data_IF_004100200142
#
_entry.id   IF_004100200142
#
_cell.length_a   1.000
_cell.length_b   1.000
_cell.length_c   1.000
_cell.angle_alpha   90.00
_cell.angle_beta   90.00
_cell.angle_gamma   90.00
#
_symmetry.space_group_name_H-M   'P 1'
#
loop_
_entity.id
_entity.type
_entity.pdbx_description
1 polymer ?
#
# COMPACT_ATOMS: atom_id res chain seq x y z
N UNK A 1 -28.40 -20.22 3.78
CA UNK A 1 -27.79 -20.86 4.73
C UNK A 1 -26.69 -19.92 4.92
N UNK A 2 -27.21 -19.18 6.39
CA UNK A 2 -26.63 -17.97 6.98
C UNK A 2 -25.07 -18.40 7.82
N UNK A 3 -23.70 -17.73 6.86
CA UNK A 3 -22.78 -17.87 7.40
C UNK A 3 -22.93 -16.94 8.93
N UNK A 4 -22.20 -17.41 9.83
CA UNK A 4 -22.40 -17.02 11.23
C UNK A 4 -20.64 -16.91 11.48
N UNK A 5 -20.38 -15.51 11.34
CA UNK A 5 -19.10 -15.15 11.77
C UNK A 5 -18.63 -15.17 12.95
N UNK A 6 -17.96 -16.46 13.76
CA UNK A 6 -18.16 -16.39 15.50
C UNK A 6 -16.69 -15.62 15.62
N UNK A 7 -16.53 -14.39 16.14
CA UNK A 7 -15.32 -14.26 16.39
C UNK A 7 -15.03 -14.61 17.87
N UNK A 8 -14.02 -15.62 18.17
CA UNK A 8 -13.67 -16.10 19.49
C UNK A 8 -12.30 -15.36 19.98
N UNK A 9 -12.03 -14.45 20.94
CA UNK A 9 -10.92 -14.33 21.97
C UNK A 9 -11.04 -14.44 23.03
N UNK A 10 -10.22 -14.78 23.68
CA UNK A 10 -9.79 -15.15 25.39
C UNK A 10 -11.95 -15.66 25.87
N UNK A 11 -12.13 -16.58 25.38
CA UNK A 11 -13.62 -17.13 25.74
C UNK A 11 -14.81 -15.67 25.65
N UNK A 12 -14.56 -14.87 24.77
CA UNK A 12 -16.19 -14.26 24.27
C UNK A 12 -16.38 -14.87 23.42
N UNK A 13 -17.38 -15.42 22.97
CA UNK A 13 -18.31 -15.16 21.65
C UNK A 13 -19.25 -14.07 21.93
N UNK A 14 -19.63 -13.42 20.76
CA UNK A 14 -20.34 -12.63 20.58
C UNK A 14 -21.34 -13.04 18.95
N UNK A 15 -22.48 -13.25 19.46
CA UNK A 15 -23.46 -13.94 18.16
C UNK A 15 -24.21 -13.08 17.58
N UNK A 16 -23.12 -12.18 16.32
CA UNK A 16 -23.38 -11.21 15.29
C UNK A 16 -24.56 -11.78 14.41
N UNK A 17 -25.47 -12.34 15.46
CA UNK A 17 -26.58 -12.55 14.32
C UNK A 17 -27.62 -11.76 13.70
N UNK A 18 -26.96 -10.44 14.05
CA UNK A 18 -28.09 -9.46 13.49
C UNK A 18 -27.65 -8.33 12.39
N UNK A 19 -28.31 -8.37 11.23
CA UNK A 19 -27.95 -8.08 9.63
C UNK A 19 -26.96 -6.36 9.87
N UNK A 20 -27.77 -5.67 11.21
CA UNK A 20 -26.98 -4.24 11.66
C UNK A 20 -26.77 -4.44 13.24
N UNK A 21 -25.55 -4.66 13.34
CA UNK A 21 -25.25 -3.91 14.91
C UNK A 21 -25.23 -2.78 15.34
N UNK A 22 -26.24 -2.62 16.46
CA UNK A 22 -26.24 -1.32 16.86
C UNK A 22 -25.06 -0.98 17.17
N UNK A 23 -24.79 0.95 17.41
CA UNK A 23 -23.40 0.96 17.83
C UNK A 23 -23.25 0.58 19.54
N UNK A 24 -24.70 0.57 20.45
CA UNK A 24 -24.61 0.41 21.60
C UNK A 24 -23.91 -1.35 21.85
N UNK A 25 -24.58 -1.69 21.00
CA UNK A 25 -24.04 -3.26 20.80
C UNK A 25 -22.53 -3.43 20.99
N UNK A 26 -21.89 -2.77 19.79
CA UNK A 26 -20.67 -2.58 19.82
C UNK A 26 -19.65 -2.05 20.97
N UNK A 27 -20.21 -1.30 21.65
CA UNK A 27 -19.76 -0.21 22.84
C UNK A 27 -19.53 -1.13 23.82
N UNK A 28 -20.59 -2.11 23.69
CA UNK A 28 -20.85 -3.01 24.85
C UNK A 28 -19.62 -4.25 24.81
N UNK A 29 -19.76 -4.76 23.76
CA UNK A 29 -18.44 -5.87 23.54
C UNK A 29 -17.36 -5.13 23.58
N UNK A 30 -16.95 -4.10 23.25
CA UNK A 30 -15.52 -3.30 23.40
C UNK A 30 -15.47 -2.90 24.83
N UNK A 31 -16.04 -2.54 25.79
CA UNK A 31 -16.02 -2.79 27.06
C UNK A 31 -15.98 -4.01 27.86
N UNK A 32 -16.49 -4.91 27.35
CA UNK A 32 -16.42 -6.16 28.24
C UNK A 32 -15.03 -7.00 28.01
N UNK A 33 -14.76 -6.70 26.40
CA UNK A 33 -13.14 -6.69 25.80
C UNK A 33 -12.18 -6.51 26.89
N UNK A 34 -12.26 -5.13 26.90
CA UNK A 34 -11.05 -4.33 27.64
C UNK A 34 -11.16 -4.43 29.20
N UNK A 35 -12.35 -5.07 29.72
CA UNK A 35 -12.49 -5.36 31.07
C UNK A 35 -11.74 -6.75 31.35
N UNK A 36 -11.95 -7.54 30.62
CA UNK A 36 -10.95 -9.15 30.81
C UNK A 36 -9.51 -8.37 30.01
N UNK A 37 -9.09 -7.45 29.86
CA UNK A 37 -7.70 -7.62 29.72
C UNK A 37 -6.83 -6.74 31.05
N UNK A 38 -5.81 -7.06 30.98
CA UNK A 38 -4.94 -6.95 32.14
C UNK A 38 -4.55 -5.68 31.85
N UNK A 39 -3.69 -4.49 32.73
CA UNK A 39 -2.74 -3.39 32.66
C UNK A 39 -1.68 -4.18 32.07
N UNK A 40 -0.70 -3.75 31.29
CA UNK A 40 0.31 -3.92 31.26
C UNK A 40 1.45 -3.85 32.80
N UNK A 41 2.46 -4.22 33.27
CA UNK A 41 2.89 -3.81 34.30
C UNK A 41 4.50 -4.30 34.13
N UNK A 42 5.14 -3.39 34.19
CA UNK A 42 7.05 -3.12 33.81
C UNK A 42 7.68 -4.46 34.65
N UNK A 43 6.72 -4.17 36.05
CA UNK A 43 7.56 -4.98 37.58
C UNK A 43 6.99 -6.34 36.73
N UNK A 44 6.22 -6.86 36.46
CA UNK A 44 5.87 -8.43 35.49
C UNK A 44 6.92 -8.68 34.35
N UNK A 45 8.20 -9.34 34.96
CA UNK A 45 9.54 -9.88 33.72
C UNK A 45 8.54 -10.90 32.99
N UNK A 46 8.05 -10.42 31.55
CA UNK A 46 7.68 -11.68 30.75
C UNK A 46 6.09 -11.33 29.91
N UNK A 47 5.69 -11.07 30.51
CA UNK A 47 4.21 -10.73 30.05
C UNK A 47 3.96 -9.50 28.82
N UNK A 48 3.90 -9.90 27.87
CA UNK A 48 4.08 -8.46 26.47
C UNK A 48 2.44 -8.86 26.23
N UNK A 49 2.30 -7.42 26.56
CA UNK A 49 0.64 -7.00 26.02
C UNK A 49 0.11 -7.47 24.38
N UNK A 50 -1.25 -7.84 24.72
CA UNK A 50 -1.53 -8.87 23.14
C UNK A 50 -1.60 -7.32 22.17
N UNK A 51 -1.03 -7.95 21.04
CA UNK A 51 -1.29 -6.92 20.17
C UNK A 51 -2.71 -7.22 18.96
N UNK A 52 -3.66 -6.14 19.01
CA UNK A 52 -4.44 -6.64 17.91
C UNK A 52 -4.24 -5.79 16.18
N UNK A 53 -4.21 -6.81 15.16
CA UNK A 53 -4.30 -6.16 14.19
C UNK A 53 -4.95 -6.17 13.06
N UNK A 54 -5.55 -5.15 12.50
CA UNK A 54 -6.39 -5.23 11.77
C UNK A 54 -5.97 -4.82 10.25
N UNK A 55 -6.04 -5.52 9.28
CA UNK A 55 -5.76 -5.54 8.03
C UNK A 55 -7.17 -4.94 7.31
N UNK A 56 -6.55 -3.88 6.10
CA UNK A 56 -7.34 -3.35 5.15
C UNK A 56 -8.44 -2.27 6.07
N UNK A 57 -7.43 -1.48 7.17
CA UNK A 57 -8.13 -0.40 7.89
C UNK A 57 -9.18 0.30 7.34
N UNK A 58 -8.65 0.95 6.06
CA UNK A 58 -9.49 1.59 5.13
C UNK A 58 -10.95 1.54 4.65
N UNK A 59 -10.75 -0.12 4.99
CA UNK A 59 -12.43 -0.32 5.09
C UNK A 59 -13.26 0.51 6.25
N UNK A 60 -12.68 0.86 7.15
CA UNK A 60 -13.49 1.44 7.80
C UNK A 60 -14.30 3.28 7.78
N UNK A 61 -13.80 3.21 6.51
CA UNK A 61 -14.18 4.60 5.60
C UNK A 61 -15.35 4.40 5.05
N UNK A 62 -15.84 2.99 5.16
CA UNK A 62 -17.08 2.79 4.67
C UNK A 62 -18.53 2.39 5.55
N UNK A 63 -17.64 2.59 6.47
CA UNK A 63 -18.45 1.82 8.12
C UNK A 63 -18.99 3.51 8.60
N UNK A 64 -20.60 3.14 8.94
CA UNK A 64 -20.92 4.52 9.99
C UNK A 64 -20.49 5.33 11.10
N UNK A 65 -20.23 6.12 11.19
CA UNK A 65 -19.66 6.93 11.76
C UNK A 65 -19.34 6.70 13.31
N UNK A 66 -20.79 6.66 13.60
CA UNK A 66 -20.95 6.12 15.37
C UNK A 66 -20.26 5.39 15.22
N UNK A 67 -20.45 3.97 15.03
CA UNK A 67 -19.42 2.37 15.07
C UNK A 67 -18.26 2.56 14.73
N UNK A 68 -17.61 3.47 14.17
CA UNK A 68 -16.36 3.43 13.85
C UNK A 68 -15.91 4.81 14.73
N UNK A 69 -16.95 5.44 15.47
CA UNK A 69 -16.10 6.54 16.29
C UNK A 69 -15.98 5.98 17.84
N UNK A 70 -17.01 4.54 17.58
CA UNK A 70 -17.02 3.70 19.02
C UNK A 70 -15.75 2.98 19.04
N UNK A 71 -15.54 2.33 18.22
CA UNK A 71 -14.43 1.61 17.93
C UNK A 71 -12.55 2.40 18.30
N UNK A 72 -12.62 3.54 17.59
CA UNK A 72 -10.97 4.07 17.54
C UNK A 72 -11.48 4.96 18.97
N UNK A 73 -12.49 5.13 19.79
CA UNK A 73 -12.45 5.46 21.33
C UNK A 73 -11.84 4.26 22.07
N UNK A 74 -12.56 3.07 21.65
CA UNK A 74 -12.19 2.15 22.63
C UNK A 74 -10.37 2.04 22.07
N UNK A 75 -10.09 1.93 20.78
CA UNK A 75 -8.80 1.55 20.38
C UNK A 75 -7.69 2.51 21.30
N UNK A 76 -7.88 4.16 21.57
CA UNK A 76 -7.41 4.81 21.88
C UNK A 76 -7.14 4.70 24.09
N UNK A 77 -8.38 4.40 24.46
CA UNK A 77 -8.70 4.12 25.67
C UNK A 77 -7.70 2.46 26.03
N UNK A 78 -7.55 1.29 25.30
CA UNK A 78 -6.90 0.38 25.44
C UNK A 78 -5.43 0.84 25.75
N UNK A 79 -5.01 1.47 24.20
CA UNK A 79 -3.92 1.96 24.07
C UNK A 79 -2.80 2.62 24.60
N UNK A 80 -3.61 3.77 24.75
CA UNK A 80 -3.14 5.51 25.78
C UNK A 80 -3.40 4.89 27.01
N UNK A 81 -4.17 4.84 27.88
CA UNK A 81 -4.84 5.23 29.13
C UNK A 81 -4.72 3.98 29.42
N UNK A 82 -5.28 2.98 29.47
CA UNK A 82 -5.20 1.15 29.99
C UNK A 82 -3.98 1.03 30.03
N UNK A 83 -3.25 1.08 29.04
CA UNK A 83 -1.88 0.11 28.67
C UNK A 83 -1.99 -1.26 28.63
N UNK A 84 -3.12 -1.47 28.08
CA UNK A 84 -3.75 -3.00 27.73
C UNK A 84 -3.47 -3.57 26.62
N UNK A 85 -3.18 -3.04 25.69
CA UNK A 85 -3.07 -3.88 23.97
C UNK A 85 -2.10 -3.12 23.52
N UNK A 86 -1.82 -3.22 21.88
CA UNK A 86 -1.65 -2.62 20.97
C UNK A 86 -2.59 -2.39 20.08
N UNK A 87 -2.36 -1.87 19.55
CA UNK A 87 -3.52 -1.77 18.17
C UNK A 87 -2.61 -1.37 16.93
N UNK A 88 -2.91 -1.92 15.45
CA UNK A 88 -1.60 -1.85 14.57
C UNK A 88 -2.84 -1.79 13.62
N UNK A 89 -3.01 -0.58 12.77
CA UNK A 89 -3.73 -0.76 11.48
C UNK A 89 -2.94 -1.10 10.31
N UNK A 90 -3.27 -1.89 9.23
CA UNK A 90 -2.78 -1.26 7.82
C UNK A 90 -3.30 -1.26 6.85
N UNK A 91 -3.11 -0.63 5.96
CA UNK A 91 -4.07 -0.03 4.95
C UNK A 91 -3.35 0.17 4.08
N UNK A 92 -3.67 0.05 2.60
CA UNK A 92 -2.83 0.25 1.13
C UNK A 92 -3.39 1.59 0.80
N UNK A 93 -4.27 2.41 1.36
CA UNK A 93 -4.74 3.34 1.32
C UNK A 93 -4.22 4.65 1.73
N UNK A 94 -3.54 5.30 1.22
CA UNK A 94 -1.90 6.92 1.48
C UNK A 94 -3.24 7.94 2.51
N UNK A 95 -4.17 8.17 1.95
CA UNK A 95 -5.55 8.68 2.45
C UNK A 95 -5.71 8.41 3.82
N UNK A 96 -5.55 7.11 4.22
CA UNK A 96 -6.11 6.84 5.27
C UNK A 96 -5.79 7.33 6.73
N UNK A 97 -3.70 7.39 7.10
CA UNK A 97 -3.44 8.46 7.99
C UNK A 97 -4.40 9.74 8.08
N UNK A 98 -5.09 10.81 6.52
CA UNK A 98 -5.49 12.02 6.95
C UNK A 98 -7.28 11.80 7.30
N UNK A 99 -7.23 10.57 7.03
CA UNK A 99 -8.77 10.18 7.66
C UNK A 99 -8.59 10.02 8.75
N UNK A 100 -7.71 9.57 9.49
CA UNK A 100 -7.87 8.69 10.73
C UNK A 100 -7.47 10.26 11.53
N UNK A 101 -6.48 11.42 11.24
CA UNK A 101 -6.49 12.11 11.82
C UNK A 101 -7.78 13.15 12.04
N UNK A 102 -8.87 13.17 11.22
CA UNK A 102 -10.15 14.24 11.25
C UNK A 102 -10.82 13.72 12.51
N UNK A 103 -10.54 12.16 12.93
CA UNK A 103 -11.20 11.27 14.05
C UNK A 103 -10.48 11.22 15.38
N UNK A 104 -9.40 11.06 15.31
CA UNK A 104 -8.67 10.65 16.35
C UNK A 104 -7.21 11.70 16.52
N UNK A 105 -6.98 12.32 17.61
CA UNK A 105 -5.94 13.23 18.04
C UNK A 105 -4.48 12.47 17.76
N UNK A 106 -3.85 13.24 16.35
CA UNK A 106 -2.47 12.83 15.83
C UNK A 106 -1.86 12.17 17.08
N UNK A 107 -1.71 12.85 17.94
CA UNK A 107 -0.94 12.47 19.57
C UNK A 107 -0.81 11.35 20.07
N UNK A 108 -2.25 10.20 19.04
CA UNK A 108 -2.62 8.92 19.92
C UNK A 108 -1.94 8.07 18.79
N UNK A 109 -1.44 7.99 17.80
CA UNK A 109 -1.35 7.19 16.98
C UNK A 109 0.61 7.67 16.08
N UNK A 110 0.90 6.55 15.94
CA UNK A 110 1.65 6.73 14.66
C UNK A 110 1.89 5.93 13.50
N UNK A 111 2.19 6.88 12.47
CA UNK A 111 2.54 5.87 11.42
C UNK A 111 3.47 5.66 10.77
N UNK A 112 3.98 4.43 10.25
CA UNK A 112 4.94 3.90 9.43
C UNK A 112 4.35 3.38 8.20
N UNK A 113 5.43 4.06 7.02
CA UNK A 113 5.35 3.87 5.69
C UNK A 113 6.00 2.64 5.10
N UNK A 114 5.94 1.99 4.86
CA UNK A 114 6.41 0.61 4.15
C UNK A 114 6.34 0.43 2.58
N UNK A 115 7.65 1.19 2.02
CA UNK A 115 7.86 1.02 0.71
C UNK A 115 8.79 0.06 0.22
N UNK A 116 8.85 -0.09 -1.18
CA UNK A 116 9.10 -1.34 -2.21
C UNK A 116 10.76 -1.49 -1.28
N UNK A 117 11.49 -2.52 -1.46
CA UNK A 117 12.46 -2.97 -1.27
C UNK A 117 13.68 -1.99 -1.86
N UNK A 118 14.84 -1.50 -1.38
CA UNK A 118 16.23 -0.74 -1.86
C UNK A 118 16.05 -1.55 -3.06
N UNK A 119 17.26 -1.40 -3.75
CA UNK A 119 18.00 -1.65 -5.31
C UNK A 119 18.99 -3.22 -4.02
N UNK A 120 19.37 -2.93 -3.34
CA UNK A 120 20.29 -4.33 -2.53
C UNK A 120 19.50 -5.49 -2.25
N UNK A 121 18.40 -5.00 -1.75
CA UNK A 121 17.74 -6.04 -1.17
C UNK A 121 16.46 -6.64 -1.70
N UNK A 122 16.26 -6.04 -3.20
CA UNK A 122 15.37 -6.37 -4.03
C UNK A 122 16.56 -7.84 -4.70
N UNK A 123 17.77 -7.49 -4.85
CA UNK A 123 18.43 -8.17 -5.45
C UNK A 123 18.60 -9.66 -4.69
N UNK A 124 18.81 -9.38 -3.35
CA UNK A 124 18.97 -10.19 -2.93
C UNK A 124 17.77 -11.51 -2.32
N UNK A 125 16.55 -10.34 -2.45
CA UNK A 125 15.59 -11.19 -2.60
C UNK A 125 15.22 -12.04 -3.99
N UNK A 126 15.63 -11.45 -5.13
CA UNK A 126 15.75 -11.88 -6.78
C UNK A 126 16.25 -13.27 -6.49
N UNK A 127 17.75 -13.16 -6.23
CA UNK A 127 18.81 -14.62 -5.95
C UNK A 127 17.96 -15.59 -4.66
N UNK A 128 17.67 -15.12 -4.14
CA UNK A 128 16.64 -16.27 -2.87
C UNK A 128 15.85 -17.01 -3.43
N UNK A 129 14.77 -15.99 -4.65
CA UNK A 129 13.61 -16.69 -5.23
C UNK A 129 14.26 -17.78 -6.42
N UNK A 130 15.42 -17.38 -7.14
CA UNK A 130 15.79 -18.20 -8.28
C UNK A 130 16.53 -19.59 -7.48
N UNK A 131 17.14 -19.20 -6.55
CA UNK A 131 17.42 -20.42 -5.56
C UNK A 131 16.53 -21.20 -5.18
N UNK A 132 15.86 -20.88 -4.72
CA UNK A 132 14.77 -22.23 -4.24
C UNK A 132 13.51 -21.99 -5.18
N UNK A 133 13.98 -21.77 -6.40
CA UNK A 133 12.52 -21.74 -7.42
C UNK A 133 12.29 -23.19 -7.43
N UNK A 134 11.21 -24.20 -7.23
CA UNK A 134 11.48 -25.47 -7.73
C UNK A 134 11.31 -26.17 -8.81
N UNK A 135 10.65 -25.34 -10.08
CA UNK A 135 10.82 -25.58 -11.02
C UNK A 135 11.76 -24.83 -12.55
N UNK A 136 12.41 -24.05 -11.84
CA UNK A 136 13.02 -23.29 -12.07
C UNK A 136 14.09 -23.87 -13.46
N UNK A 137 14.35 -23.73 -14.49
CA UNK A 137 15.22 -24.81 -15.37
C UNK A 137 16.93 -24.00 -14.70
N UNK A 138 17.70 -25.24 -14.97
CA UNK A 138 19.17 -25.04 -14.10
C UNK A 138 19.56 -23.83 -15.67
N UNK A 139 19.32 -23.50 -16.78
CA UNK A 139 19.61 -22.62 -18.04
C UNK A 139 19.05 -21.12 -17.32
N UNK A 140 17.38 -21.17 -17.22
CA UNK A 140 17.22 -20.05 -16.34
C UNK A 140 17.58 -19.44 -15.07
N UNK A 141 18.05 -20.47 -13.93
CA UNK A 141 18.49 -20.45 -12.83
C UNK A 141 20.09 -19.78 -13.59
N UNK A 142 21.08 -20.00 -13.64
CA UNK A 142 22.21 -19.43 -14.34
C UNK A 142 22.02 -18.10 -14.72
N UNK A 143 21.25 -17.85 -16.40
CA UNK A 143 21.24 -16.73 -16.82
C UNK A 143 20.65 -15.34 -16.17
N UNK A 144 19.66 -15.80 -14.93
CA UNK A 144 18.89 -14.74 -13.86
C UNK A 144 20.00 -14.45 -12.72
N UNK A 145 21.07 -15.50 -12.33
CA UNK A 145 22.21 -15.49 -11.69
C UNK A 145 23.41 -14.45 -12.49
N UNK A 146 23.36 -14.60 -13.89
CA UNK A 146 24.52 -13.99 -14.48
C UNK A 146 23.74 -12.51 -14.38
N UNK A 147 22.91 -12.07 -14.96
CA UNK A 147 22.33 -10.95 -15.81
C UNK A 147 22.31 -9.36 -14.79
N UNK A 148 23.03 -8.53 -15.25
CA UNK A 148 22.81 -7.40 -14.66
C UNK A 148 21.53 -7.27 -14.37
N UNK A 149 21.49 -7.08 -12.76
CA UNK A 149 20.59 -6.71 -12.09
C UNK A 149 19.42 -5.56 -12.41
N UNK A 150 20.56 -4.37 -13.21
CA UNK A 150 19.36 -3.08 -13.54
C UNK A 150 18.20 -3.70 -14.73
N UNK A 151 18.54 -4.70 -15.41
CA UNK A 151 17.31 -4.90 -16.02
C UNK A 151 16.42 -5.88 -15.71
N UNK A 152 16.54 -6.80 -14.70
CA UNK A 152 15.06 -6.55 -13.86
C UNK A 152 14.66 -5.86 -13.12
N UNK A 153 15.08 -5.12 -12.23
CA UNK A 153 14.98 -4.24 -11.33
C UNK A 153 14.43 -3.06 -12.19
N UNK A 154 14.54 -2.28 -13.07
CA UNK A 154 14.02 -1.94 -14.15
C UNK A 154 12.52 -2.25 -14.80
N UNK A 155 12.48 -3.41 -14.46
CA UNK A 155 10.96 -3.94 -15.14
C UNK A 155 10.29 -4.38 -13.89
N UNK A 156 10.61 -4.80 -12.72
CA UNK A 156 9.39 -5.04 -11.55
C UNK A 156 9.80 -4.04 -10.18
N UNK A 157 10.97 -3.25 -10.42
CA UNK A 157 11.29 -2.37 -9.21
C UNK A 157 11.81 -3.26 -8.04
N UNK A 158 11.62 -2.63 -6.58
CA UNK A 158 12.03 -3.09 -5.31
C UNK A 158 10.82 -3.81 -5.05
N UNK A 159 9.31 -4.04 -5.89
CA UNK A 159 8.46 -4.77 -5.13
C UNK A 159 8.28 -5.91 -5.34
N UNK A 160 8.11 -6.95 -3.95
CA UNK A 160 8.13 -8.80 -3.83
C UNK A 160 7.53 -9.11 -4.69
N UNK A 161 6.67 -8.80 -4.92
CA UNK A 161 5.28 -9.13 -6.01
C UNK A 161 5.63 -9.43 -7.03
N UNK A 162 6.22 -8.38 -8.09
CA UNK A 162 6.49 -8.44 -8.93
C UNK A 162 8.23 -8.64 -9.23
N UNK A 163 8.85 -8.56 -8.28
CA UNK A 163 10.07 -9.76 -8.71
C UNK A 163 9.73 -11.12 -8.23
N UNK A 164 8.78 -11.33 -7.58
CA UNK A 164 8.10 -12.99 -7.61
C UNK A 164 7.41 -13.17 -8.96
N UNK A 165 7.16 -12.52 -9.55
CA UNK A 165 6.02 -12.57 -10.65
C UNK A 165 7.03 -12.83 -12.08
N UNK A 166 8.03 -11.83 -12.22
CA UNK A 166 9.20 -12.00 -12.75
C UNK A 166 9.88 -13.17 -13.40
N UNK A 167 9.85 -14.01 -12.04
CA UNK A 167 11.00 -15.19 -12.03
C UNK A 167 9.96 -15.95 -12.35
N UNK A 168 8.49 -16.45 -11.81
CA UNK A 168 7.53 -17.02 -12.75
C UNK A 168 7.37 -16.78 -14.07
N UNK A 169 7.47 -15.66 -14.37
CA UNK A 169 7.08 -15.39 -15.80
C UNK A 169 8.42 -15.94 -17.05
N UNK A 170 9.97 -15.80 -16.19
CA UNK A 170 10.81 -16.59 -16.58
C UNK A 170 10.76 -17.89 -16.80
N UNK A 171 10.33 -18.64 -16.07
CA UNK A 171 9.86 -19.90 -15.89
C UNK A 171 8.72 -20.55 -16.97
N UNK A 172 7.47 -20.12 -17.06
CA UNK A 172 7.45 -19.89 -18.23
C UNK A 172 7.38 -19.39 -19.59
N UNK A 173 8.00 -18.40 -19.81
CA UNK A 173 7.94 -18.12 -21.10
C UNK A 173 9.48 -17.45 -21.34
N UNK A 174 10.55 -17.84 -20.88
CA UNK A 174 11.66 -17.89 -21.09
C UNK A 174 12.24 -16.28 -20.52
N UNK A 175 13.50 -16.10 -20.42
CA UNK A 175 14.15 -14.99 -19.96
C UNK A 175 13.83 -13.75 -20.90
N UNK A 176 13.81 -12.55 -20.53
CA UNK A 176 13.16 -11.23 -21.54
C UNK A 176 13.73 -9.83 -20.99
N UNK A 177 13.89 -9.05 -21.49
CA UNK A 177 14.47 -7.98 -21.14
C UNK A 177 13.64 -6.77 -21.08
N UNK A 178 12.81 -6.38 -22.13
CA UNK A 178 11.47 -5.73 -22.44
C UNK A 178 10.68 -5.21 -21.37
N UNK A 179 10.70 -4.22 -20.52
CA UNK A 179 9.92 -4.28 -19.65
C UNK A 179 8.16 -4.61 -20.32
N UNK A 180 8.02 -4.27 -21.56
CA UNK A 180 6.61 -4.41 -22.28
C UNK A 180 6.39 -5.96 -22.64
N UNK A 181 7.38 -6.94 -22.13
CA UNK A 181 7.62 -8.37 -22.36
C UNK A 181 6.56 -9.04 -20.90
N UNK A 182 6.54 -7.99 -20.30
CA UNK A 182 6.13 -8.38 -18.84
C UNK A 182 4.61 -8.00 -18.31
N UNK A 183 4.15 -8.73 -18.03
CA UNK A 183 2.74 -9.30 -17.79
C UNK A 183 2.19 -7.71 -17.33
N UNK A 184 2.58 -7.78 -15.77
CA UNK A 184 2.03 -6.26 -15.38
C UNK A 184 2.23 -5.15 -15.78
N UNK A 185 3.45 -4.64 -16.04
CA UNK A 185 3.39 -3.71 -17.86
C UNK A 185 2.10 -3.28 -18.55
N UNK A 186 1.91 -4.25 -19.43
CA UNK A 186 0.67 -4.70 -20.30
C UNK A 186 -0.19 -4.33 -19.55
N UNK A 187 -0.54 -4.80 -18.37
CA UNK A 187 -1.99 -4.74 -17.37
C UNK A 187 -2.20 -2.90 -16.95
N UNK A 188 -0.95 -2.72 -16.54
CA UNK A 188 -0.55 -0.96 -16.19
C UNK A 188 -0.91 -0.51 -17.24
N UNK A 189 -0.36 -0.67 -18.62
CA UNK A 189 -0.83 0.17 -19.79
C UNK A 189 -2.24 0.72 -20.24
N UNK A 190 -2.89 -0.72 -20.06
CA UNK A 190 -4.80 -0.76 -20.36
C UNK A 190 -5.30 -0.13 -19.10
N UNK A 191 -4.66 0.27 -17.97
CA UNK A 191 -5.33 0.54 -16.61
C UNK A 191 -5.17 2.57 -16.79
N UNK A 192 -4.02 2.59 -17.04
CA UNK A 192 -3.37 4.00 -17.47
C UNK A 192 -4.11 4.43 -19.09
N UNK A 193 -4.19 4.07 -20.11
CA UNK A 193 -4.72 4.65 -21.65
C UNK A 193 -6.01 5.34 -21.07
N UNK A 194 -7.08 4.60 -20.24
CA UNK A 194 -8.55 5.48 -20.00
C UNK A 194 -8.20 6.85 -19.52
N UNK A 195 -6.99 7.05 -18.97
CA UNK A 195 -6.58 7.99 -18.23
C UNK A 195 -6.55 9.29 -19.40
N UNK A 196 -6.03 8.67 -20.34
CA UNK A 196 -5.25 9.27 -21.98
C UNK A 196 -6.87 9.97 -22.62
N UNK A 197 -7.56 9.09 -22.35
CA UNK A 197 -8.84 8.78 -23.80
C UNK A 197 -10.10 9.96 -22.67
N UNK A 198 -9.76 10.45 -21.64
CA UNK A 198 -10.68 11.51 -21.30
C UNK A 198 -12.12 10.30 -20.33
N UNK A 199 -11.60 9.74 -19.88
CA UNK A 199 -12.40 9.22 -18.81
C UNK A 199 -12.61 10.11 -17.20
N UNK A 200 -11.12 10.76 -17.21
CA UNK A 200 -11.38 11.60 -15.96
C UNK A 200 -11.76 12.96 -16.19
N UNK A 201 -12.35 13.39 -15.00
CA UNK A 201 -13.44 14.21 -14.77
C UNK A 201 -13.11 15.86 -14.63
N UNK A 202 -12.02 15.69 -13.73
CA UNK A 202 -11.04 16.75 -13.72
C UNK A 202 -9.81 17.61 -14.84
N UNK A 203 -9.37 15.97 -15.31
CA UNK A 203 -8.20 16.09 -16.11
C UNK A 203 -8.15 15.66 -17.42
N UNK A 204 -7.41 15.81 -18.39
CA UNK A 204 -7.39 15.27 -19.83
C UNK A 204 -5.85 14.56 -19.98
N UNK A 205 -6.00 14.56 -21.24
CA UNK A 205 -4.44 13.74 -21.73
C UNK A 205 -3.64 14.56 -21.31
N UNK A 206 -3.49 16.18 -21.52
CA UNK A 206 -2.64 16.84 -21.35
C UNK A 206 -1.79 17.07 -20.27
N UNK A 207 -2.72 17.22 -19.20
CA UNK A 207 -2.45 17.04 -17.90
C UNK A 207 -2.21 16.07 -17.40
N UNK A 208 -2.55 14.76 -17.77
CA UNK A 208 -1.80 13.38 -17.62
C UNK A 208 -0.31 13.12 -18.10
N UNK A 209 0.09 13.52 -19.58
CA UNK A 209 1.03 13.35 -20.27
C UNK A 209 1.95 14.68 -19.59
N UNK A 210 1.80 15.77 -18.91
CA UNK A 210 2.74 16.31 -18.30
C UNK A 210 2.87 15.66 -16.31
N UNK A 211 2.24 15.24 -16.06
CA UNK A 211 2.40 14.48 -14.91
C UNK A 211 3.26 13.15 -15.44
N UNK A 212 3.40 12.80 -16.65
CA UNK A 212 4.21 11.11 -16.86
C UNK A 212 5.76 11.71 -17.37
N UNK A 213 5.96 12.77 -17.87
CA UNK A 213 6.73 13.51 -18.48
C UNK A 213 7.45 14.30 -17.26
N UNK A 214 6.80 14.69 -15.79
CA UNK A 214 6.91 15.02 -14.49
C UNK A 214 7.95 13.66 -13.87
N UNK A 215 7.44 12.83 -13.82
CA UNK A 215 7.81 11.38 -13.26
C UNK A 215 9.04 10.83 -14.14
N UNK A 216 8.85 10.84 -15.78
CA UNK A 216 10.09 10.24 -15.86
C UNK A 216 11.32 10.94 -15.98
N UNK A 217 11.42 12.20 -15.75
CA UNK A 217 12.37 13.10 -15.80
C UNK A 217 12.96 13.42 -14.42
N UNK A 218 12.45 12.96 -13.25
CA UNK A 218 12.72 12.61 -11.59
C UNK A 218 13.40 11.46 -11.47
N UNK A 219 14.20 11.87 -10.59
CA UNK A 219 14.53 10.25 -9.70
C UNK A 219 13.27 9.44 -9.06
N UNK A 220 12.08 9.29 -9.69
CA UNK A 220 10.84 8.36 -9.32
C UNK A 220 9.90 8.61 -8.86
N UNK A 221 10.11 10.47 -8.50
CA UNK A 221 8.75 10.41 -7.30
C UNK A 221 8.86 12.16 -8.06
N UNK A 222 7.79 12.74 -7.59
CA UNK A 222 7.91 14.39 -7.21
C UNK A 222 6.89 14.93 -6.09
N UNK A 223 7.33 15.97 -5.85
CA UNK A 223 6.17 16.74 -5.12
C UNK A 223 4.63 17.00 -4.82
N UNK A 224 4.21 16.31 -3.83
CA UNK A 224 2.89 16.93 -3.67
C UNK A 224 2.33 17.69 -3.78
N UNK A 225 2.85 18.79 -3.02
CA UNK A 225 2.45 20.25 -2.82
C UNK A 225 2.56 20.96 -3.90
N UNK A 226 4.04 20.70 -4.75
CA UNK A 226 4.14 21.23 -6.03
C UNK A 226 3.27 20.63 -7.27
N UNK A 227 3.07 19.87 -7.42
CA UNK A 227 2.07 19.43 -8.59
C UNK A 227 0.87 19.63 -7.88
N UNK A 228 -0.03 20.01 -6.67
CA UNK A 228 -0.99 20.54 -6.49
C UNK A 228 -1.29 21.95 -6.70
N UNK A 229 0.42 22.57 -6.70
CA UNK A 229 0.54 24.07 -7.02
C UNK A 229 -0.03 24.86 -8.46
N UNK A 230 0.65 23.45 -9.44
CA UNK A 230 0.78 23.33 -11.04
C UNK A 230 -0.72 22.93 -11.82
N UNK A 231 -1.60 21.96 -10.80
CA UNK A 231 -2.52 21.25 -11.69
C UNK A 231 -3.95 21.51 -10.79
N UNK A 232 -3.56 22.24 -9.80
CA UNK A 232 -4.87 22.11 -8.18
C UNK A 232 -5.25 20.85 -7.64
N UNK A 233 -5.90 20.97 -6.65
CA UNK A 233 -5.92 19.71 -5.63
C UNK A 233 -6.81 18.99 -5.79
N UNK A 234 -7.82 19.45 -6.34
CA UNK A 234 -8.97 18.45 -7.35
C UNK A 234 -8.40 17.73 -8.79
N UNK A 235 -7.47 17.93 -9.47
CA UNK A 235 -6.44 17.04 -10.40
C UNK A 235 -6.06 15.85 -9.75
N UNK A 236 -5.22 16.67 -8.28
CA UNK A 236 -4.23 15.60 -8.48
C UNK A 236 -4.66 14.57 -7.63
N UNK A 237 -5.99 14.53 -6.57
CA UNK A 237 -6.69 13.47 -6.15
C UNK A 237 -7.62 12.95 -6.77
N UNK A 238 -7.68 13.38 -7.94
CA UNK A 238 -8.55 12.37 -8.79
C UNK A 238 -7.62 11.25 -9.34
N UNK A 239 -6.56 11.93 -10.29
CA UNK A 239 -5.16 11.20 -10.06
C UNK A 239 -5.29 9.96 -9.32
N UNK A 240 -4.81 10.18 -7.88
CA UNK A 240 -4.40 9.05 -7.00
C UNK A 240 -6.07 8.03 -6.68
N UNK A 241 -7.04 8.78 -6.84
CA UNK A 241 -8.24 7.95 -7.03
C UNK A 241 -8.50 6.89 -7.88
N UNK A 242 -7.72 7.46 -9.40
CA UNK A 242 -7.76 6.69 -10.22
C UNK A 242 -6.97 5.67 -10.29
N UNK A 243 -5.33 5.39 -9.57
CA UNK A 243 -4.67 4.81 -9.38
C UNK A 243 -3.58 5.45 -10.52
N UNK A 244 -3.60 6.71 -11.11
CA UNK A 244 -2.74 7.11 -12.10
C UNK A 244 -1.65 7.08 -11.00
N UNK A 245 -1.85 7.85 -10.10
CA UNK A 245 -0.60 8.30 -9.10
C UNK A 245 -1.03 7.74 -7.88
N UNK A 246 0.31 7.24 -7.44
CA UNK A 246 0.62 7.00 -5.76
C UNK A 246 0.48 7.90 -5.14
N UNK A 247 0.29 8.07 -3.84
CA UNK A 247 0.46 9.16 -2.72
C UNK A 247 1.35 8.69 -2.08
N UNK A 248 2.75 9.07 -1.35
CA UNK A 248 3.24 8.48 -0.43
C UNK A 248 3.51 9.81 1.10
N UNK A 249 3.27 9.86 2.09
CA UNK A 249 3.15 10.33 2.95
C UNK A 249 4.64 10.25 3.71
N UNK A 250 5.41 11.39 3.51
CA UNK A 250 6.55 11.74 4.42
C UNK A 250 7.03 10.82 5.38
N UNK A 251 7.98 9.56 5.26
CA UNK A 251 7.99 8.99 6.12
C UNK A 251 9.86 8.58 6.44
N UNK A 252 10.19 8.47 7.79
CA UNK A 252 11.78 8.32 7.96
C UNK A 252 12.24 6.39 8.19
N UNK A 253 10.95 5.90 7.71
CA UNK A 253 11.00 4.72 8.11
C UNK A 253 11.31 3.66 6.80
N UNK A 254 10.10 4.13 5.52
CA UNK A 254 10.67 4.05 4.01
C UNK A 254 11.93 4.78 3.67
N UNK A 255 12.82 3.29 2.75
CA UNK A 255 13.88 3.64 2.04
C UNK A 255 14.06 3.47 0.60
N UNK A 256 12.82 3.00 0.42
CA UNK A 256 12.72 2.86 -1.25
C UNK A 256 13.16 4.11 -2.54
N UNK A 257 12.83 5.18 -1.97
CA UNK A 257 13.03 6.46 -2.58
C UNK A 257 14.53 6.99 -2.17
N UNK A 258 15.38 7.64 -3.41
CA UNK A 258 16.57 7.82 -3.93
C UNK A 258 16.52 9.11 -4.38
N UNK A 259 16.83 10.36 -3.88
CA UNK A 259 17.03 10.60 -2.23
C UNK A 259 16.20 10.36 -1.90
N UNK A 260 16.18 10.38 0.11
CA UNK A 260 14.98 10.13 0.61
C UNK A 260 14.27 11.56 0.89
N UNK A 261 12.50 11.41 0.24
CA UNK A 261 12.23 12.82 0.40
C UNK A 261 12.04 13.33 1.53
N UNK A 262 11.73 14.91 1.30
CA UNK A 262 11.68 15.86 2.53
C UNK A 262 10.34 16.48 2.87
N UNK A 263 9.18 15.84 2.16
CA UNK A 263 7.64 15.48 1.98
C UNK A 263 7.42 14.47 1.82
N UNK A 264 5.81 15.22 1.64
CA UNK A 264 4.90 13.87 0.84
C UNK A 264 5.11 14.06 -0.56
N UNK A 265 5.30 12.85 -1.24
CA UNK A 265 5.56 13.09 -2.90
C UNK A 265 4.17 11.92 -3.27
N UNK A 266 4.56 12.12 -4.70
CA UNK A 266 3.68 10.66 -5.52
C UNK A 266 5.01 10.29 -6.71
N UNK A 267 4.51 9.14 -6.34
CA UNK A 267 5.22 7.93 -7.18
C UNK A 267 4.14 7.35 -8.74
N UNK A 268 4.35 6.68 -9.45
CA UNK A 268 3.94 5.60 -10.32
C UNK A 268 3.56 4.71 -9.23
N UNK A 269 2.55 4.27 -9.63
CA UNK A 269 1.66 2.87 -8.94
C UNK A 269 2.65 2.05 -8.50
N UNK A 270 3.84 1.59 -9.39
CA UNK A 270 4.55 0.57 -9.44
C UNK A 270 5.61 0.85 -10.59
N UNK A 271 6.80 0.08 -10.37
CA UNK A 271 7.91 0.04 -11.79
C UNK A 271 7.23 -0.03 -12.92
N UNK A 272 6.47 -1.61 -13.28
CA UNK A 272 5.56 -1.41 -14.13
C UNK A 272 4.67 -0.84 -14.49
N UNK A 273 4.07 0.01 -13.77
CA UNK A 273 3.05 1.48 -14.25
C UNK A 273 4.04 2.40 -15.02
N UNK A 274 4.93 2.60 -14.15
CA UNK A 274 5.95 3.74 -14.54
C UNK A 274 6.08 3.35 -16.25
N UNK A 275 6.89 2.07 -16.40
CA UNK A 275 7.00 1.99 -17.71
C UNK A 275 6.14 1.76 -18.74
N UNK A 276 5.09 1.48 -18.09
CA UNK A 276 3.76 1.64 -18.86
C UNK A 276 3.31 3.38 -19.28
N UNK A 277 3.76 4.39 -18.13
CA UNK A 277 3.35 5.92 -18.58
C UNK A 277 4.88 5.89 -19.32
N UNK A 278 5.65 5.72 -19.38
CA UNK A 278 7.26 5.62 -20.45
C UNK A 278 6.52 5.53 -22.15
N UNK A 279 5.79 4.38 -21.88
CA UNK A 279 5.15 3.95 -23.53
C UNK A 279 4.30 4.67 -24.02
N UNK A 280 2.94 4.90 -22.41
CA UNK A 280 1.84 5.99 -23.28
C UNK A 280 2.39 7.34 -23.85
N UNK A 281 3.28 7.77 -22.72
CA UNK A 281 3.82 9.46 -22.91
C UNK A 281 3.99 9.06 -24.86
N UNK A 282 5.34 8.46 -25.70
CA UNK A 282 5.67 8.31 -26.00
C UNK A 282 4.43 8.29 -27.60
N UNK A 283 3.49 7.49 -27.17
CA UNK A 283 2.05 6.98 -28.20
C UNK A 283 1.80 8.42 -28.27
N UNK A 284 1.25 9.00 -26.86
CA UNK A 284 0.19 10.26 -27.05
C UNK A 284 1.00 11.78 -27.13
N UNK A 285 2.36 11.66 -27.26
CA UNK A 285 3.63 12.84 -27.71
C UNK A 285 2.87 13.11 -29.41
N UNK A 286 2.62 12.40 -29.67
CA UNK A 286 2.27 12.22 -31.30
C UNK A 286 1.34 12.14 -31.80
N UNK A 287 0.11 13.01 -30.90
CA UNK A 287 -1.10 13.63 -31.15
C UNK A 287 -1.07 15.23 -30.49
#
# INVERSE_FOLDING_TARGET
>A
MSNVAEVAALGVSANLCDSHPSPQKAATVFRELGSRLKPFSLSHHGERPPVLIIDEANAFKQIDDEATGAFLSFAVRITKQESKMHVIFTSSDSFFENWLKKRINPTHFNTLVVGDLPREEAYKYLLHLVETHPYLSSQNKNCLKSVNFDVPFRITGGRMFFIKQYVEQVHMSGYFEDPMDFEPTLTSCTTLEDDFRGKAKTYKTKEALRVCQLLLNSNGYISFAGLTAELSNTVVEEMIERNFLHYQLLSKFSRDLIPPPMESVLTAQSEPARRAMEALSKRYEQY
#
